data_IF_295413094408
#
_entry.id   IF_295413094408
#
_cell.length_a   1.000
_cell.length_b   1.000
_cell.length_c   1.000
_cell.angle_alpha   90.00
_cell.angle_beta   90.00
_cell.angle_gamma   90.00
#
_symmetry.space_group_name_H-M   'P 1'
#
loop_
_entity.id
_entity.type
_entity.pdbx_description
1 polymer ?
#
# COMPACT_ATOMS: atom_id res chain seq x y z
N UNK A 1 32.77 11.60 -3.49
CA UNK A 1 32.68 12.64 -2.29
C UNK A 1 31.28 12.53 -2.03
N UNK A 2 30.36 11.94 -0.91
CA UNK A 2 28.88 12.55 -0.82
C UNK A 2 29.15 13.80 -0.11
N UNK A 3 28.14 14.54 -0.25
CA UNK A 3 28.00 16.05 0.33
C UNK A 3 27.22 15.84 1.76
N UNK A 4 27.98 16.29 2.78
CA UNK A 4 27.42 17.06 3.84
C UNK A 4 26.36 16.83 4.33
N UNK A 5 25.65 16.65 5.08
CA UNK A 5 24.40 17.66 5.67
C UNK A 5 24.67 19.30 5.62
N UNK A 6 23.51 19.84 5.20
CA UNK A 6 23.19 20.94 4.65
C UNK A 6 22.28 21.52 4.90
N UNK A 7 21.83 22.56 6.03
CA UNK A 7 20.22 22.95 5.90
C UNK A 7 19.71 23.58 5.54
N UNK A 8 20.42 24.62 5.07
CA UNK A 8 20.37 25.57 3.82
C UNK A 8 19.84 24.83 2.46
N UNK A 9 20.03 23.84 2.12
CA UNK A 9 19.58 22.67 1.26
C UNK A 9 18.51 21.96 1.89
N UNK A 10 18.61 21.55 3.06
CA UNK A 10 17.48 20.79 3.57
C UNK A 10 16.02 21.07 3.79
N UNK A 11 16.01 22.54 4.42
CA UNK A 11 14.60 23.29 3.97
C UNK A 11 13.95 23.19 2.86
N UNK A 12 14.96 24.25 1.59
CA UNK A 12 14.22 24.10 0.92
C UNK A 12 13.61 22.92 0.15
N UNK A 13 13.71 21.73 0.04
CA UNK A 13 13.45 20.46 -0.57
C UNK A 13 12.21 19.94 0.48
N UNK A 14 12.32 19.92 2.11
CA UNK A 14 11.44 19.77 2.81
C UNK A 14 9.94 20.41 2.09
N UNK A 15 10.44 21.78 2.26
CA UNK A 15 9.09 22.78 1.61
C UNK A 15 8.65 22.30 0.32
N UNK A 16 9.81 21.82 -0.89
CA UNK A 16 9.23 21.51 -1.74
C UNK A 16 8.64 19.53 -1.38
N UNK A 17 9.27 19.35 -1.18
CA UNK A 17 8.52 17.91 -1.15
C UNK A 17 6.73 17.92 -0.65
N UNK A 18 6.77 19.20 0.57
CA UNK A 18 4.86 19.00 1.27
C UNK A 18 4.10 19.82 -0.27
N UNK A 19 5.03 20.90 -1.09
CA UNK A 19 4.27 20.76 -1.90
C UNK A 19 3.49 20.15 -3.27
N UNK A 20 5.10 18.73 -3.17
CA UNK A 20 5.11 18.00 -4.24
C UNK A 20 4.03 16.58 -3.49
N UNK A 21 3.84 16.63 -2.29
CA UNK A 21 2.55 15.57 -1.90
C UNK A 21 1.32 16.00 -1.89
N UNK A 22 0.83 17.44 -1.88
CA UNK A 22 -0.04 17.96 -2.16
C UNK A 22 -0.78 17.85 -3.76
N UNK A 23 0.57 18.04 -4.84
CA UNK A 23 -0.24 17.52 -5.96
C UNK A 23 -0.07 16.18 -6.62
N UNK A 24 0.55 15.36 -5.84
CA UNK A 24 0.11 13.81 -6.23
C UNK A 24 -0.83 13.48 -5.20
N UNK A 25 -0.99 13.80 -3.91
CA UNK A 25 -2.52 13.95 -3.75
C UNK A 25 -3.86 13.91 -4.32
N UNK A 26 -3.60 14.99 -5.00
CA UNK A 26 -4.60 16.00 -5.84
C UNK A 26 -4.75 14.88 -7.09
N UNK A 27 -3.62 14.57 -7.96
CA UNK A 27 -3.29 14.11 -8.44
C UNK A 27 -4.34 12.20 -8.65
N UNK A 28 -4.02 11.86 -7.51
CA UNK A 28 -4.40 10.53 -7.59
C UNK A 28 -6.10 10.30 -6.95
N UNK A 29 -6.34 11.25 -6.35
CA UNK A 29 -7.83 11.59 -5.81
C UNK A 29 -8.50 11.68 -6.88
N UNK A 30 -8.36 12.85 -8.13
CA UNK A 30 -8.98 12.66 -9.41
C UNK A 30 -9.26 11.02 -10.61
N UNK A 31 -7.72 10.58 -10.18
CA UNK A 31 -7.75 9.45 -10.53
C UNK A 31 -8.83 7.88 -10.25
N UNK A 32 -8.72 7.75 -8.48
CA UNK A 32 -9.17 7.03 -8.19
C UNK A 32 -10.69 7.37 -8.32
N UNK A 33 -11.47 8.90 -8.74
CA UNK A 33 -12.71 9.04 -9.15
C UNK A 33 -13.28 8.47 -10.74
N UNK A 34 -12.24 8.66 -11.34
CA UNK A 34 -11.84 7.71 -12.68
C UNK A 34 -12.15 6.20 -13.01
N UNK A 35 -11.22 5.96 -12.03
CA UNK A 35 -11.18 4.28 -11.78
C UNK A 35 -12.32 3.84 -11.23
N UNK A 36 -13.23 4.67 -10.02
CA UNK A 36 -14.59 4.29 -9.16
C UNK A 36 -15.33 4.20 -10.53
N UNK A 37 -15.20 4.99 -11.43
CA UNK A 37 -16.26 4.92 -12.79
C UNK A 37 -16.08 3.70 -13.68
N UNK A 38 -14.76 3.63 -13.88
CA UNK A 38 -14.35 2.23 -14.42
C UNK A 38 -15.31 1.20 -14.01
N UNK A 39 -14.98 0.89 -12.59
CA UNK A 39 -15.54 0.01 -12.30
C UNK A 39 -16.98 -0.92 -11.96
N UNK A 40 -17.17 0.81 -11.71
CA UNK A 40 -18.99 0.72 -12.10
C UNK A 40 -19.85 0.15 -13.66
N UNK A 41 -19.06 0.48 -14.51
CA UNK A 41 -19.37 0.47 -15.64
C UNK A 41 -18.64 -1.31 -15.71
N UNK A 42 -17.61 -2.04 -15.52
CA UNK A 42 -17.64 -3.53 -15.15
C UNK A 42 -18.29 -3.90 -14.86
N UNK A 43 -18.91 -3.80 -13.55
CA UNK A 43 -20.06 -4.13 -12.74
C UNK A 43 -21.22 -3.93 -13.42
N UNK A 44 -21.66 -3.30 -14.20
CA UNK A 44 -22.73 -3.09 -14.83
C UNK A 44 -23.12 -3.85 -16.02
N UNK A 45 -22.07 -4.35 -16.75
CA UNK A 45 -21.86 -5.15 -18.20
C UNK A 45 -22.84 -6.51 -17.53
N UNK A 46 -23.64 -7.11 -18.63
CA UNK A 46 -24.14 -8.27 -18.53
C UNK A 46 -23.58 -9.55 -19.12
N UNK A 47 -23.03 -10.27 -18.97
CA UNK A 47 -22.33 -10.78 -17.12
C UNK A 47 -21.81 -10.03 -16.69
N UNK A 48 -21.67 -9.68 -15.25
CA UNK A 48 -20.40 -8.57 -14.98
C UNK A 48 -19.31 -8.99 -14.56
N UNK A 49 -18.43 -8.48 -15.32
CA UNK A 49 -16.66 -8.97 -14.92
C UNK A 49 -16.23 -8.45 -13.58
N UNK A 50 -16.86 -9.35 -12.74
CA UNK A 50 -16.37 -9.16 -11.28
C UNK A 50 -15.38 -9.03 -10.94
N UNK A 51 -14.46 -10.89 -11.49
CA UNK A 51 -12.87 -11.00 -11.18
C UNK A 51 -12.13 -9.92 -11.48
N UNK A 52 -12.47 -9.23 -12.51
CA UNK A 52 -11.63 -7.87 -12.90
C UNK A 52 -11.71 -6.49 -12.16
N UNK A 53 -13.23 -6.67 -11.68
CA UNK A 53 -13.26 -5.15 -10.81
C UNK A 53 -13.09 -5.39 -9.57
N UNK A 54 -12.89 -6.44 -8.79
CA UNK A 54 -12.30 -6.87 -7.83
C UNK A 54 -10.49 -6.84 -7.65
N UNK A 55 -9.96 -7.04 -8.77
CA UNK A 55 -8.49 -6.45 -8.96
C UNK A 55 -8.36 -5.43 -8.87
N UNK A 56 -9.08 -4.40 -9.78
CA UNK A 56 -8.90 -3.07 -9.72
C UNK A 56 -9.45 -2.51 -8.18
N UNK A 57 -10.36 -2.60 -7.66
CA UNK A 57 -10.24 -2.40 -6.39
C UNK A 57 -9.75 -2.72 -5.27
N UNK A 58 -8.95 -3.43 -5.27
CA UNK A 58 -7.85 -3.90 -4.33
C UNK A 58 -6.82 -2.72 -4.34
N UNK A 59 -6.28 -2.51 -6.06
CA UNK A 59 -5.49 -1.42 -6.00
C UNK A 59 -5.93 0.03 -6.38
N UNK A 60 -7.17 0.10 -5.95
CA UNK A 60 -8.01 1.68 -6.08
C UNK A 60 -7.66 1.34 -4.38
N UNK A 61 -7.63 0.65 -3.32
CA UNK A 61 -7.66 0.91 -1.99
C UNK A 61 -6.25 0.90 -1.69
N UNK A 62 -5.39 0.59 -2.15
CA UNK A 62 -3.45 0.81 -2.47
C UNK A 62 -3.59 2.41 -2.50
N UNK A 63 -4.30 2.84 -3.65
CA UNK A 63 -4.14 4.08 -3.79
C UNK A 63 -4.68 5.30 -2.81
N UNK A 64 -6.09 4.82 -2.27
CA UNK A 64 -6.17 6.00 -1.34
C UNK A 64 -5.69 5.35 0.07
N UNK A 65 -5.09 4.84 0.08
CA UNK A 65 -4.53 4.57 1.74
C UNK A 65 -3.38 5.10 1.14
N UNK A 66 -2.62 5.75 0.17
CA UNK A 66 -1.34 6.15 -0.71
C UNK A 66 -1.62 7.47 -0.05
N UNK A 67 -2.77 7.90 -0.51
CA UNK A 67 -3.18 9.66 -0.09
C UNK A 67 -3.33 9.72 1.11
N UNK A 68 -3.58 9.09 1.96
CA UNK A 68 -3.71 9.15 3.34
C UNK A 68 -2.41 9.02 3.71
N UNK A 69 -1.60 8.15 3.46
CA UNK A 69 0.13 8.47 4.13
C UNK A 69 0.47 9.51 3.20
N UNK A 70 0.45 10.23 2.30
CA UNK A 70 0.92 11.47 1.79
C UNK A 70 0.51 12.52 2.66
N UNK A 71 -0.62 13.03 3.33
CA UNK A 71 -1.12 13.76 4.14
C UNK A 71 -0.61 13.94 5.87
N UNK A 72 0.12 12.78 6.10
CA UNK A 72 0.89 12.39 7.37
C UNK A 72 2.29 12.80 7.14
N UNK A 73 2.61 12.19 5.80
CA UNK A 73 4.10 12.45 5.53
C UNK A 73 4.55 14.08 5.30
N UNK A 74 3.24 14.84 4.96
CA UNK A 74 3.43 15.96 4.17
C UNK A 74 3.30 16.82 5.80
N UNK A 75 2.90 16.80 6.64
CA UNK A 75 3.10 17.01 8.11
C UNK A 75 4.43 16.87 8.78
N UNK A 76 4.97 16.17 8.61
CA UNK A 76 6.19 15.62 9.21
C UNK A 76 7.72 16.12 8.32
N UNK A 77 7.50 16.75 7.10
CA UNK A 77 8.14 17.89 6.27
C UNK A 77 8.22 19.35 7.19
N UNK A 78 6.95 19.61 7.43
CA UNK A 78 6.49 20.93 7.73
C UNK A 78 6.90 20.96 8.96
N UNK A 79 6.92 20.14 9.95
CA UNK A 79 6.97 20.14 11.59
C UNK A 79 8.88 19.80 10.91
N UNK A 80 10.13 19.38 10.46
CA UNK A 80 10.85 19.37 10.62
C UNK A 80 11.63 20.64 9.84
N UNK A 81 11.17 20.98 8.03
CA UNK A 81 11.45 22.90 8.19
C UNK A 81 11.23 23.61 9.10
N UNK A 82 9.82 23.37 10.11
CA UNK A 82 9.92 24.43 11.25
C UNK A 82 11.02 24.15 12.54
N UNK A 83 11.40 23.16 12.69
CA UNK A 83 12.21 22.70 13.34
C UNK A 83 13.95 22.69 12.95
N UNK A 84 14.40 23.07 11.52
CA UNK A 84 15.67 22.93 11.24
C UNK A 84 16.83 23.48 11.79
N UNK A 85 16.63 24.47 12.45
CA UNK A 85 17.19 25.45 13.48
C UNK A 85 18.20 23.82 14.97
N UNK A 86 17.48 23.70 15.07
CA UNK A 86 17.19 22.54 15.83
C UNK A 86 18.34 21.36 15.54
N UNK A 87 17.54 20.93 14.06
CA UNK A 87 18.26 19.59 13.57
C UNK A 87 19.68 19.93 13.11
N UNK A 88 19.84 21.54 13.00
CA UNK A 88 21.22 22.02 12.43
C UNK A 88 22.23 21.94 13.81
N UNK A 89 21.76 22.15 14.78
CA UNK A 89 22.69 22.47 16.16
C UNK A 89 22.83 21.08 17.00
N UNK A 90 22.37 20.23 16.43
CA UNK A 90 21.84 18.80 17.72
C UNK A 90 22.78 17.73 16.72
N UNK A 91 24.26 16.91 17.04
CA UNK A 91 24.90 16.22 16.56
C UNK A 91 23.78 14.93 16.39
N UNK A 92 23.11 14.44 17.40
CA UNK A 92 22.48 13.17 17.56
C UNK A 92 20.94 13.82 17.17
N UNK A 93 20.11 12.76 16.43
CA UNK A 93 18.81 12.76 16.35
C UNK A 93 17.96 13.51 17.71
N UNK A 94 17.46 14.62 17.66
CA UNK A 94 16.35 14.85 18.89
C UNK A 94 15.09 13.95 18.84
N UNK A 95 15.20 13.41 20.51
CA UNK A 95 14.15 12.69 20.88
C UNK A 95 12.31 12.32 20.05
N UNK A 96 12.32 13.61 20.33
CA UNK A 96 11.12 14.32 20.08
C UNK A 96 10.88 14.28 18.13
N UNK A 97 11.59 13.50 17.27
CA UNK A 97 11.79 13.92 16.04
C UNK A 97 12.04 12.88 15.33
N UNK A 98 12.82 11.59 15.91
CA UNK A 98 13.08 10.41 15.42
C UNK A 98 12.48 9.77 14.77
N UNK A 99 11.03 9.46 15.48
CA UNK A 99 9.60 8.99 14.93
C UNK A 99 9.20 9.65 13.52
N UNK A 100 9.55 11.19 13.42
CA UNK A 100 9.12 11.76 11.94
C UNK A 100 10.62 11.28 11.24
N UNK A 101 11.62 12.16 11.68
CA UNK A 101 12.56 11.11 10.46
C UNK A 101 12.79 10.09 10.06
N UNK A 102 12.70 8.97 10.67
CA UNK A 102 12.63 8.00 10.44
C UNK A 102 11.86 6.95 9.71
N UNK A 103 10.27 8.06 10.39
CA UNK A 103 9.29 7.62 9.12
C UNK A 103 9.46 8.01 7.37
N UNK A 104 10.04 9.29 7.33
CA UNK A 104 10.28 10.01 6.30
C UNK A 104 10.94 9.33 5.47
N UNK A 105 12.54 8.80 6.26
CA UNK A 105 13.49 8.03 5.50
C UNK A 105 12.72 6.67 5.00
N UNK A 106 12.35 5.93 5.75
CA UNK A 106 11.80 4.36 5.49
C UNK A 106 10.61 4.77 4.18
N UNK A 107 9.90 5.80 4.27
CA UNK A 107 8.76 6.23 3.53
C UNK A 107 9.17 6.24 1.83
N UNK A 108 10.39 7.11 1.98
CA UNK A 108 11.67 7.34 0.79
C UNK A 108 11.64 6.60 -0.41
N UNK A 109 11.51 5.12 0.34
CA UNK A 109 11.91 3.94 -1.16
C UNK A 109 10.46 3.53 -1.69
N UNK A 110 9.20 3.83 -1.08
CA UNK A 110 7.66 3.39 -0.86
C UNK A 110 6.68 4.25 -2.20
N UNK A 111 7.38 5.58 -1.92
CA UNK A 111 6.40 6.99 -2.53
C UNK A 111 7.44 7.26 -3.59
N UNK A 112 6.98 7.63 -4.83
CA UNK A 112 6.93 8.13 -5.83
C UNK A 112 7.31 9.65 -5.82
N UNK A 113 8.40 10.20 -4.83
CA UNK A 113 8.70 11.48 -4.15
C UNK A 113 10.15 11.66 -4.06
N UNK A 114 10.14 12.79 -5.70
CA UNK A 114 11.91 12.65 -5.43
C UNK A 114 12.69 13.63 -4.38
N UNK A 115 11.72 14.58 -3.93
CA UNK A 115 12.64 15.12 -2.99
C UNK A 115 12.63 14.38 -1.66
N UNK A 116 11.95 13.37 -1.29
CA UNK A 116 12.10 12.39 -0.28
C UNK A 116 13.73 11.81 -0.48
N UNK A 117 14.14 11.32 -1.38
CA UNK A 117 14.85 10.69 -2.03
C UNK A 117 16.30 11.43 -1.34
N UNK A 118 15.94 12.59 -1.35
CA UNK A 118 17.48 13.84 -1.60
C UNK A 118 17.08 13.87 -0.32
N UNK A 119 15.82 14.17 0.66
CA UNK A 119 15.77 14.19 1.68
C UNK A 119 16.22 13.10 2.91
N UNK A 120 16.21 11.89 2.48
CA UNK A 120 16.66 10.50 2.99
C UNK A 120 18.03 10.95 3.21
N UNK A 121 18.65 10.90 1.83
CA UNK A 121 19.99 11.36 2.01
C UNK A 121 21.01 12.16 3.19
N UNK A 122 20.44 13.48 2.95
CA UNK A 122 20.91 14.44 3.88
C UNK A 122 20.57 13.70 5.16
N UNK A 123 19.49 13.14 5.58
CA UNK A 123 19.71 12.44 7.06
C UNK A 123 20.71 11.38 7.47
N UNK A 124 20.82 10.10 6.30
CA UNK A 124 21.73 9.53 5.93
C UNK A 124 23.75 9.96 6.03
N UNK A 125 23.42 11.21 6.06
CA UNK A 125 24.74 11.64 5.61
C UNK A 125 24.79 12.80 7.47
N UNK A 126 23.73 13.29 7.89
CA UNK A 126 23.46 13.74 9.31
C UNK A 126 24.04 12.44 10.70
N UNK A 127 23.07 11.33 10.34
CA UNK A 127 23.55 10.46 11.36
C UNK A 127 23.60 9.11 11.18
N UNK A 128 24.37 9.64 10.03
CA UNK A 128 25.30 7.78 9.56
C UNK A 128 24.44 6.85 9.07
N UNK A 129 24.78 5.72 8.28
CA UNK A 129 24.22 4.61 7.23
C UNK A 129 23.12 4.01 8.73
N UNK A 130 24.21 3.74 10.23
CA UNK A 130 22.94 3.00 11.17
C UNK A 130 21.76 3.33 11.60
N UNK A 131 21.34 4.91 11.45
CA UNK A 131 20.51 5.55 11.59
C UNK A 131 18.92 5.02 10.77
N UNK A 132 19.86 5.61 9.35
CA UNK A 132 19.15 4.50 8.35
C UNK A 132 18.57 2.97 7.75
N UNK A 133 19.57 1.91 8.62
CA UNK A 133 19.19 0.82 8.58
C UNK A 133 18.12 0.61 10.01
N UNK A 134 18.35 1.19 11.26
CA UNK A 134 17.54 1.49 11.64
C UNK A 134 16.30 1.84 11.31
N UNK A 135 16.18 2.33 10.61
CA UNK A 135 14.62 3.07 10.51
C UNK A 135 14.04 2.10 8.97
N UNK A 136 14.64 1.59 8.84
CA UNK A 136 14.21 0.63 7.69
C UNK A 136 13.87 -0.51 8.10
N UNK A 137 14.57 -0.89 9.12
CA UNK A 137 14.11 -2.39 10.13
C UNK A 137 13.24 -2.00 11.26
N UNK A 138 12.35 -0.84 11.31
CA UNK A 138 11.66 -0.08 12.64
C UNK A 138 12.13 -0.35 13.50
N UNK A 139 13.41 -0.29 14.25
CA UNK A 139 13.88 -1.03 15.28
C UNK A 139 13.39 0.26 16.19
N UNK A 140 12.83 -1.07 17.56
CA UNK A 140 12.24 -0.04 18.56
C UNK A 140 10.70 0.32 18.52
N UNK A 141 10.25 0.25 16.75
CA UNK A 141 8.90 0.45 16.91
C UNK A 141 8.67 1.82 16.47
N UNK A 142 9.84 2.87 16.22
CA UNK A 142 9.79 4.07 16.03
C UNK A 142 8.69 4.92 14.83
N UNK A 143 8.76 3.95 14.11
CA UNK A 143 8.30 4.70 12.77
C UNK A 143 6.46 5.08 13.06
N UNK A 144 6.03 5.75 12.31
CA UNK A 144 4.49 5.86 12.21
C UNK A 144 3.79 4.93 11.72
N UNK A 145 2.71 4.09 13.05
CA UNK A 145 1.99 2.62 12.67
C UNK A 145 0.93 3.21 11.24
N UNK A 146 0.44 4.36 11.43
CA UNK A 146 -0.01 4.79 10.36
C UNK A 146 0.11 4.55 9.20
N UNK A 147 1.63 5.05 8.77
CA UNK A 147 1.77 5.00 7.62
C UNK A 147 2.21 3.95 7.29
N UNK A 148 3.07 2.98 8.42
CA UNK A 148 3.55 1.62 7.69
C UNK A 148 2.26 0.89 7.65
N UNK A 149 1.23 0.90 8.13
CA UNK A 149 -0.14 0.10 8.08
C UNK A 149 -0.34 0.51 6.33
N UNK A 150 -0.39 1.74 6.23
CA UNK A 150 -1.03 2.06 5.13
C UNK A 150 0.02 2.06 3.50
N UNK A 151 0.79 2.31 4.02
CA UNK A 151 2.39 1.84 2.84
C UNK A 151 2.93 0.53 2.77
N UNK A 152 1.92 -0.17 3.75
CA UNK A 152 2.55 -1.90 2.97
C UNK A 152 2.06 -2.45 2.27
N UNK A 153 2.42 -3.51 1.49
CA UNK A 153 2.49 -4.26 0.02
C UNK A 153 1.67 -5.42 0.58
N UNK A 154 0.84 -5.67 1.74
CA UNK A 154 -0.31 -6.61 2.04
C UNK A 154 -1.17 -6.22 1.67
N UNK A 155 -1.91 -7.60 0.57
CA UNK A 155 -3.22 -7.46 -0.35
C UNK A 155 -4.50 -7.05 1.01
N UNK A 156 -5.16 -6.31 0.62
CA UNK A 156 -6.58 -5.86 1.56
C UNK A 156 -7.14 -7.09 1.75
N UNK A 157 -8.11 -7.43 2.87
CA UNK A 157 -8.87 -8.10 3.27
C UNK A 157 -9.98 -8.26 2.36
N UNK A 158 -10.40 -9.41 2.31
CA UNK A 158 -11.58 -9.66 1.04
C UNK A 158 -12.95 -8.74 1.04
N UNK A 159 -13.10 -8.79 2.46
CA UNK A 159 -14.62 -7.86 3.01
C UNK A 159 -14.27 -6.50 2.67
N UNK A 160 -13.06 -6.04 3.11
CA UNK A 160 -13.01 -4.95 2.73
C UNK A 160 -12.74 -4.31 0.75
N UNK A 161 -12.29 -4.84 0.12
CA UNK A 161 -13.03 -5.73 -0.95
C UNK A 161 -14.31 -5.40 -1.67
N UNK A 162 -14.89 -6.39 -0.66
CA UNK A 162 -16.44 -6.38 -1.01
C UNK A 162 -17.13 -5.30 -0.86
N UNK A 163 -16.92 -4.55 0.41
CA UNK A 163 -17.68 -3.61 0.72
C UNK A 163 -17.26 -2.20 0.05
N UNK A 164 -15.74 -2.19 -0.57
CA UNK A 164 -15.52 -0.93 -1.26
C UNK A 164 -15.98 -1.08 -2.48
N UNK A 165 -16.53 -2.13 -3.34
CA UNK A 165 -17.23 -2.10 -4.49
C UNK A 165 -18.82 -2.39 -4.18
N UNK A 166 -19.30 -2.51 -3.26
CA UNK A 166 -20.44 -1.92 -2.65
C UNK A 166 -20.84 -0.64 -2.50
N UNK A 167 -19.96 -0.06 -2.39
CA UNK A 167 -20.28 1.39 -1.76
C UNK A 167 -19.85 1.71 -3.58
N UNK A 168 -18.64 1.89 -3.86
CA UNK A 168 -18.74 2.26 -5.69
C UNK A 168 -20.24 2.30 -6.02
N UNK A 169 -20.58 0.81 -5.97
CA UNK A 169 -21.82 0.92 -6.94
C UNK A 169 -23.13 1.69 -6.22
N UNK A 170 -23.33 2.26 -5.21
CA UNK A 170 -23.66 2.48 -4.64
C UNK A 170 -23.69 4.35 -5.04
N UNK A 171 -22.43 4.72 -5.07
CA UNK A 171 -22.14 6.33 -5.42
C UNK A 171 -22.82 6.18 -7.13
N UNK A 172 -22.44 5.45 -7.05
CA UNK A 172 -22.43 5.44 -9.14
C UNK A 172 -23.95 4.67 -9.50
N UNK A 173 -24.83 4.91 -8.88
CA UNK A 173 -26.54 4.16 -8.87
C UNK A 173 -26.42 2.84 -9.85
N UNK A 174 -25.25 1.86 -9.55
CA UNK A 174 -25.27 0.33 -9.94
C UNK A 174 -25.95 -0.47 -9.14
N UNK A 175 -26.65 -1.23 -9.75
CA UNK A 175 -27.64 -2.38 -9.26
C UNK A 175 -27.49 -3.28 -9.12
N UNK A 176 -25.55 -3.72 -8.54
CA UNK A 176 -25.33 -5.12 -8.57
C UNK A 176 -25.05 -6.07 -7.56
N UNK A 177 -25.19 -6.93 -7.17
CA UNK A 177 -25.23 -7.90 -5.87
C UNK A 177 -23.70 -8.52 -6.31
N UNK A 178 -22.89 -9.27 -5.33
CA UNK A 178 -22.00 -10.14 -5.02
C UNK A 178 -22.15 -11.89 -5.64
N UNK A 179 -21.96 -12.44 -6.61
CA UNK A 179 -22.13 -13.61 -7.16
C UNK A 179 -22.13 -14.49 -5.72
N UNK A 180 -20.12 -14.20 -5.73
CA UNK A 180 -19.80 -14.99 -4.73
C UNK A 180 -19.95 -14.08 -3.51
N UNK A 181 -20.34 -15.02 -2.38
CA UNK A 181 -20.86 -14.68 -1.18
C UNK A 181 -19.26 -15.21 -0.21
N UNK A 182 -18.75 -14.29 0.59
CA UNK A 182 -17.32 -14.66 1.42
C UNK A 182 -17.52 -15.26 2.57
N UNK A 183 -17.53 -16.39 3.04
CA UNK A 183 -17.91 -16.71 4.37
C UNK A 183 -17.08 -16.09 5.31
N UNK A 184 -17.75 -16.10 6.75
CA UNK A 184 -17.00 -15.53 7.65
C UNK A 184 -16.02 -15.61 8.31
N UNK A 185 -15.35 -16.99 8.00
CA UNK A 185 -13.74 -17.59 7.77
C UNK A 185 -13.02 -16.74 6.82
N UNK A 186 -13.02 -16.71 5.55
CA UNK A 186 -12.47 -16.22 4.07
C UNK A 186 -12.72 -14.33 4.73
N UNK A 187 -13.58 -13.65 5.50
CA UNK A 187 -13.70 -12.32 5.54
C UNK A 187 -12.12 -11.17 6.10
N UNK A 188 -11.36 -11.82 6.87
CA UNK A 188 -10.32 -11.59 7.06
C UNK A 188 -8.75 -12.02 6.25
N UNK A 189 -9.12 -12.74 5.56
CA UNK A 189 -7.90 -13.27 4.59
C UNK A 189 -7.72 -12.27 3.16
N UNK A 190 -6.69 -12.35 2.62
CA UNK A 190 -6.84 -11.62 1.12
C UNK A 190 -7.85 -12.69 0.32
N UNK A 191 -7.89 -12.00 -0.88
CA UNK A 191 -8.93 -12.42 -1.83
C UNK A 191 -8.37 -13.29 -2.49
N UNK A 192 -9.03 -14.33 -2.52
CA UNK A 192 -8.55 -15.74 -3.55
C UNK A 192 -8.32 -15.42 -4.86
N UNK A 193 -7.34 -16.06 -5.54
CA UNK A 193 -6.78 -15.48 -6.37
C UNK A 193 -8.34 -15.82 -8.10
N UNK A 194 -7.85 -14.86 -9.12
CA UNK A 194 -8.98 -15.12 -10.02
C UNK A 194 -8.89 -16.63 -10.48
N UNK A 195 -10.08 -17.60 -10.92
CA UNK A 195 -10.36 -18.12 -11.53
C UNK A 195 -10.71 -18.38 -13.00
N UNK A 196 -11.40 -17.00 -13.37
CA UNK A 196 -11.86 -17.03 -14.97
C UNK A 196 -13.14 -16.87 -14.70
N UNK A 197 -13.87 -17.62 -13.71
CA UNK A 197 -15.31 -17.43 -14.27
C UNK A 197 -16.02 -16.33 -14.42
N UNK A 198 -15.66 -15.30 -14.39
CA UNK A 198 -16.17 -13.95 -15.25
C UNK A 198 -15.76 -13.26 -16.30
N UNK A 199 -15.13 -14.40 -16.98
CA UNK A 199 -13.96 -14.01 -18.52
C UNK A 199 -15.12 -14.87 -19.45
N UNK A 200 -15.47 -13.85 -20.64
CA UNK A 200 -16.46 -14.30 -21.60
C UNK A 200 -15.00 -15.33 -22.50
N UNK A 201 -15.67 -16.34 -23.24
CA UNK A 201 -15.33 -16.99 -24.20
C UNK A 201 -15.17 -16.94 -25.57
N UNK A 202 -14.19 -16.35 -26.11
CA UNK A 202 -14.17 -15.54 -27.35
C UNK A 202 -14.83 -16.26 -28.53
N UNK A 203 -16.17 -15.68 -29.22
CA UNK A 203 -17.10 -17.12 -30.17
C UNK A 203 -16.16 -17.41 -31.35
N UNK A 204 -15.17 -16.29 -31.45
CA UNK A 204 -14.17 -16.21 -32.88
C UNK A 204 -13.27 -17.44 -32.87
N UNK A 205 -12.87 -18.33 -31.93
CA UNK A 205 -12.23 -19.68 -31.72
C UNK A 205 -12.99 -20.60 -32.49
N UNK A 206 -13.76 -20.79 -33.12
CA UNK A 206 -14.55 -22.03 -33.84
C UNK A 206 -14.70 -23.43 -32.67
N UNK A 207 -14.01 -23.09 -31.73
CA UNK A 207 -14.32 -24.74 -30.54
C UNK A 207 -14.82 -24.28 -29.41
N UNK A 208 -16.11 -23.95 -29.85
CA UNK A 208 -17.57 -24.11 -28.98
C UNK A 208 -18.45 -25.73 -28.83
N UNK A 209 -17.43 -26.38 -27.84
CA UNK A 209 -18.33 -27.20 -26.65
C UNK A 209 -17.50 -27.69 -25.81
N UNK A 210 -17.99 -27.07 -24.50
CA UNK A 210 -17.63 -27.94 -23.05
C UNK A 210 -18.50 -28.68 -22.90
N UNK A 211 -18.60 -30.08 -23.63
CA UNK A 211 -18.87 -31.41 -22.57
C UNK A 211 -19.49 -31.30 -21.14
N UNK A 212 -20.16 -30.25 -20.56
CA UNK A 212 -21.02 -31.12 -19.46
C UNK A 212 -21.02 -32.34 -19.50
N UNK A 213 -20.53 -33.59 -19.21
CA UNK A 213 -21.06 -34.88 -19.26
C UNK A 213 -20.97 -35.36 -18.22
N UNK A 214 -21.96 -36.11 -17.21
CA UNK A 214 -22.33 -36.48 -16.43
C UNK A 214 -21.33 -37.91 -16.42
N UNK A 215 -20.57 -38.50 -16.11
CA UNK A 215 -20.03 -39.35 -15.75
C UNK A 215 -20.90 -41.22 -16.03
N UNK A 216 -21.20 -41.04 -17.07
CA UNK A 216 -22.05 -42.95 -16.44
C UNK A 216 -21.11 -43.74 -17.77
N UNK A 217 -20.70 -44.41 -17.25
CA UNK A 217 -19.37 -45.44 -18.05
C UNK A 217 -20.77 -46.35 -18.49
N UNK A 218 -20.72 -47.26 -20.19
CA UNK A 218 -20.63 -48.44 -20.02
C UNK A 218 -19.87 -48.89 -20.96
N UNK A 219 -19.43 -50.09 -20.74
CA UNK A 219 -18.21 -50.97 -21.61
C UNK A 219 -18.65 -51.13 -22.84
N UNK A 220 -17.29 -51.21 -23.61
CA UNK A 220 -16.96 -52.44 -24.93
C UNK A 220 -18.02 -52.51 -25.74
N UNK A 221 -17.47 -52.04 -27.04
CA UNK A 221 -17.63 -53.41 -28.09
C UNK A 221 -16.53 -53.21 -29.23
N UNK A 222 -15.86 -53.89 -29.92
CA UNK A 222 -14.92 -53.90 -30.99
C UNK A 222 -15.53 -53.55 -32.01
N UNK A 223 -15.15 -53.38 -33.57
CA UNK A 223 -15.05 -54.03 -34.31
C UNK A 223 -13.87 -53.58 -35.44
N UNK A 224 -13.30 -54.77 -36.13
CA UNK A 224 -12.53 -54.86 -36.79
C UNK A 224 -12.40 -54.48 -38.53
N UNK A 225 -11.66 -53.91 -38.75
CA UNK A 225 -11.00 -53.29 -40.01
C UNK A 225 -12.25 -53.77 -41.41
N UNK A 226 -12.66 -53.09 -42.80
CA UNK A 226 -12.38 -53.10 -44.16
C UNK A 226 -12.92 -51.61 -44.60
N UNK A 227 -11.76 -50.63 -45.14
CA UNK A 227 -11.25 -51.32 -46.57
C UNK A 227 -11.89 -50.48 -47.43
N UNK A 228 -11.84 -49.33 -47.93
CA UNK A 228 -11.67 -49.06 -49.30
C UNK A 228 -11.59 -47.11 -49.76
N UNK A 229 -10.25 -47.09 -50.19
CA UNK A 229 -10.08 -46.23 -50.91
C UNK A 229 -10.32 -44.83 -51.61
N UNK A 230 -9.56 -43.79 -51.54
CA UNK A 230 -9.30 -42.32 -52.11
C UNK A 230 -9.60 -42.25 -53.34
N UNK A 231 -9.84 -41.15 -53.78
CA UNK A 231 -8.58 -40.24 -55.13
C UNK A 231 -8.17 -38.86 -54.31
N UNK A 232 -6.78 -38.56 -54.39
CA UNK A 232 -5.94 -38.16 -55.22
C UNK A 232 -6.89 -36.47 -55.63
N UNK A 233 -5.77 -35.36 -55.69
CA UNK A 233 -4.52 -34.83 -56.58
C UNK A 233 -3.35 -33.88 -55.39
N UNK A 234 -2.45 -33.88 -55.36
CA UNK A 234 -1.10 -33.23 -54.89
C UNK A 234 -1.76 -31.41 -54.62
N UNK A 235 -0.43 -30.82 -53.94
CA UNK A 235 0.63 -29.74 -54.70
C UNK A 235 2.40 -30.32 -54.44
N UNK A 236 2.53 -29.86 -55.20
CA UNK A 236 4.03 -29.85 -55.47
C UNK A 236 5.21 -29.10 -55.04
N UNK A 237 6.30 -29.39 -54.67
CA UNK A 237 7.87 -28.85 -54.15
C UNK A 237 8.10 -27.41 -53.81
N UNK A 238 8.77 -26.81 -53.19
CA UNK A 238 10.27 -27.17 -53.00
C UNK A 238 10.19 -25.60 -52.76
N UNK A 239 11.61 -24.92 -51.56
CA UNK A 239 13.03 -25.37 -51.35
C UNK A 239 13.71 -24.48 -50.32
N UNK A 240 14.42 -25.25 -49.31
CA UNK A 240 15.40 -24.23 -49.45
C UNK A 240 15.86 -25.53 -48.01
N UNK A 241 16.95 -25.85 -47.72
CA UNK A 241 18.60 -26.17 -47.82
C UNK A 241 18.80 -25.79 -46.28
N UNK A 242 19.30 -26.80 -45.30
CA UNK A 242 20.85 -27.23 -45.54
C UNK A 242 21.94 -26.07 -44.49
N UNK A 243 22.49 -25.95 -43.22
CA UNK A 243 23.39 -27.19 -42.66
C UNK A 243 24.32 -26.97 -41.79
N UNK A 244 25.38 -27.06 -41.21
CA UNK A 244 25.41 -28.61 -40.65
C UNK A 244 26.17 -27.72 -38.62
N UNK A 245 26.46 -28.06 -37.35
CA UNK A 245 26.13 -29.72 -36.87
C UNK A 245 27.17 -29.32 -36.37
N UNK A 246 27.66 -29.65 -34.64
CA UNK A 246 28.18 -30.62 -33.63
C UNK A 246 27.64 -30.90 -32.72
N UNK A 247 28.11 -31.86 -32.18
CA UNK A 247 27.33 -32.89 -30.74
C UNK A 247 28.34 -32.87 -29.83
N UNK A 248 27.75 -32.98 -28.70
CA UNK A 248 29.13 -33.51 -27.68
C UNK A 248 28.97 -35.35 -27.27
N UNK A 249 30.23 -35.51 -26.56
CA UNK A 249 30.25 -37.17 -26.77
C UNK A 249 29.81 -37.85 -25.09
N UNK A 250 29.68 -39.10 -25.19
CA UNK A 250 29.02 -39.55 -24.02
C UNK A 250 29.98 -39.89 -22.55
N UNK A 251 29.53 -40.34 -21.25
CA UNK A 251 30.02 -40.92 -20.55
C UNK A 251 30.93 -40.34 -19.18
N UNK A 252 29.67 -40.65 -18.49
CA UNK A 252 30.26 -41.34 -17.01
C UNK A 252 28.97 -41.37 -15.96
N UNK A 253 28.75 -42.87 -15.38
CA UNK A 253 27.61 -42.31 -14.27
C UNK A 253 28.48 -42.20 -12.72
N UNK A 254 27.93 -41.89 -12.23
CA UNK A 254 28.31 -41.46 -10.18
C UNK A 254 27.06 -41.15 -10.25
N UNK A 255 26.87 -41.78 -8.87
CA UNK A 255 25.82 -41.97 -7.66
C UNK A 255 24.86 -40.35 -7.48
N UNK A 256 23.55 -40.61 -7.57
CA UNK A 256 23.03 -38.92 -7.25
C UNK A 256 22.54 -39.71 -5.39
N UNK A 257 24.05 -39.25 -4.05
CA UNK A 257 23.50 -39.45 -3.07
C UNK A 257 22.90 -37.89 -2.96
N UNK A 258 21.60 -37.83 -1.91
CA UNK A 258 20.58 -36.78 -1.59
C UNK A 258 21.95 -36.18 -0.73
N UNK A 259 21.99 -34.56 -0.96
CA UNK A 259 22.54 -33.77 0.63
C UNK A 259 21.16 -33.79 1.84
N UNK A 260 22.05 -34.82 2.94
CA UNK A 260 21.48 -34.88 4.02
C UNK A 260 21.42 -33.29 4.65
N UNK A 261 20.21 -33.07 4.81
CA UNK A 261 20.04 -32.09 5.57
C UNK A 261 20.61 -31.96 7.66
N UNK A 262 21.60 -31.80 7.85
CA UNK A 262 22.40 -31.28 9.41
C UNK A 262 21.27 -30.44 10.49
N UNK A 263 20.48 -30.94 10.88
CA UNK A 263 19.84 -30.27 11.62
C UNK A 263 20.68 -30.04 13.21
N UNK A 264 21.05 -29.48 13.69
CA UNK A 264 21.61 -28.89 15.03
C UNK A 264 20.97 -29.03 15.94
N UNK A 265 21.13 -29.79 17.17
CA UNK A 265 20.01 -29.81 18.07
C UNK A 265 20.36 -29.17 18.70
N UNK A 266 18.86 -28.51 19.20
CA UNK A 266 19.16 -27.59 19.81
C UNK A 266 19.53 -27.24 21.73
N UNK A 267 20.18 -26.12 22.31
CA UNK A 267 21.19 -26.21 23.46
C UNK A 267 19.90 -26.30 24.44
N UNK A 268 19.69 -26.99 25.46
CA UNK A 268 19.19 -27.18 26.73
C UNK A 268 19.54 -26.09 27.87
N UNK A 269 18.19 -25.30 28.11
CA UNK A 269 18.97 -24.19 29.00
C UNK A 269 19.07 -25.05 30.51
N UNK A 270 20.45 -24.17 31.59
CA UNK A 270 19.47 -24.87 32.50
C UNK A 270 18.82 -23.89 33.43
N UNK A 271 18.08 -24.54 34.19
CA UNK A 271 17.07 -24.22 35.30
C UNK A 271 17.75 -22.84 35.98
N UNK A 272 17.20 -21.80 36.35
CA UNK A 272 18.09 -20.97 37.38
C UNK A 272 16.74 -20.85 38.07
N UNK A 273 17.49 -21.19 39.52
CA UNK A 273 16.68 -20.95 40.62
C UNK A 273 15.95 -19.94 40.77
N UNK A 274 15.12 -19.40 41.65
CA UNK A 274 13.86 -18.16 41.66
C UNK A 274 14.38 -18.00 43.56
N UNK A 275 15.76 -17.22 43.42
CA UNK A 275 15.64 -16.98 44.83
C UNK A 275 14.94 -15.36 45.27
N UNK A 276 14.04 -15.65 46.22
CA UNK A 276 13.14 -14.56 46.81
C UNK A 276 14.62 -13.22 47.14
N UNK A 277 14.03 -12.11 46.77
CA UNK A 277 14.97 -11.46 47.32
C UNK A 277 13.91 -10.17 47.84
N UNK A 278 13.32 -9.48 48.56
CA UNK A 278 12.40 -8.46 49.18
C UNK A 278 12.87 -7.15 49.11
N UNK A 279 12.60 -6.60 48.22
CA UNK A 279 13.10 -5.03 48.60
C UNK A 279 11.93 -3.91 47.87
N UNK A 280 10.81 -3.08 49.10
CA UNK A 280 10.45 -2.08 49.15
C UNK A 280 10.48 -1.26 47.94
N UNK A 281 8.81 -1.12 47.63
CA UNK A 281 8.44 -0.11 46.60
C UNK A 281 8.22 1.05 47.47
N UNK A 282 9.79 2.01 47.18
CA UNK A 282 9.56 3.00 47.93
C UNK A 282 8.63 4.71 46.28
N UNK A 283 7.75 5.26 47.28
CA UNK A 283 6.56 5.53 46.60
C UNK A 283 7.30 7.15 45.95
N UNK A 284 7.37 7.55 44.66
CA UNK A 284 8.03 8.81 44.64
C UNK A 284 6.61 9.21 44.74
N UNK A 285 6.24 10.83 45.49
CA UNK A 285 5.35 11.65 45.10
C UNK A 285 5.15 12.51 44.13
N UNK A 286 4.01 12.80 43.28
CA UNK A 286 4.04 13.54 42.33
C UNK A 286 3.99 15.20 42.82
N UNK A 287 4.39 16.03 41.77
CA UNK A 287 4.69 17.81 42.44
C UNK A 287 3.56 18.35 41.94
N UNK A 288 3.47 19.72 43.03
CA UNK A 288 2.18 20.38 43.09
C UNK A 288 1.86 21.24 41.78
N UNK A 289 0.25 21.40 41.46
CA UNK A 289 0.09 21.97 40.38
C UNK A 289 0.17 23.27 40.42
N UNK A 290 0.54 24.32 39.55
CA UNK A 290 1.17 25.64 39.54
C UNK A 290 -0.67 26.15 39.67
N UNK A 291 0.13 27.35 40.53
CA UNK A 291 -1.43 28.16 40.66
C UNK A 291 -1.64 29.18 39.53
N UNK A 292 -3.02 29.59 39.56
CA UNK A 292 -3.93 30.45 38.66
C UNK A 292 -3.12 31.59 38.58
N UNK A 293 -3.19 32.19 37.05
CA UNK A 293 -2.63 33.76 37.06
C UNK A 293 -4.04 34.34 36.60
N UNK A 294 -4.42 35.24 37.77
CA UNK A 294 -5.38 35.77 37.38
C UNK A 294 -5.23 37.11 36.58
N UNK A 295 -6.39 37.93 35.90
CA UNK A 295 -5.82 38.57 35.00
C UNK A 295 -5.44 40.58 35.31
N UNK A 296 -5.19 41.04 34.83
CA UNK A 296 -4.67 42.06 34.96
C UNK A 296 -5.35 42.80 33.42
N UNK A 297 -6.25 43.69 33.52
CA UNK A 297 -7.09 44.62 33.15
C UNK A 297 -5.80 45.87 32.85
N UNK A 298 -5.31 46.56 32.23
CA UNK A 298 -5.09 48.04 32.18
C UNK A 298 -4.55 48.64 30.70
N UNK A 299 -5.31 49.71 30.60
CA UNK A 299 -5.79 50.48 29.11
C UNK A 299 -4.89 50.87 28.97
N UNK A 300 -4.92 51.40 27.51
CA UNK A 300 -4.85 52.51 26.34
C UNK A 300 -3.73 52.72 25.36
N UNK A 301 -3.80 52.51 24.08
CA UNK A 301 -3.69 53.57 23.60
C UNK A 301 -4.07 53.26 21.84
N UNK A 302 -4.60 54.50 21.80
CA UNK A 302 -5.31 54.31 20.51
C UNK A 302 -4.78 54.52 19.34
N UNK A 303 -4.89 53.71 18.04
CA UNK A 303 -4.75 54.25 16.73
C UNK A 303 -5.54 53.72 15.68
N UNK A 304 -6.60 54.48 15.21
CA UNK A 304 -7.34 54.38 14.18
C UNK A 304 -6.97 53.84 12.59
N UNK A 305 -7.94 52.80 12.80
CA UNK A 305 -7.97 51.91 11.32
C UNK A 305 -9.05 51.04 11.16
N UNK A 306 -10.27 51.64 10.36
CA UNK A 306 -11.45 51.64 10.60
C UNK A 306 -11.69 50.08 9.80
N UNK A 307 -12.73 49.48 10.62
CA UNK A 307 -13.07 48.11 10.34
C UNK A 307 -14.12 47.96 11.19
N UNK A 308 -15.78 48.05 10.77
CA UNK A 308 -16.65 48.27 11.86
C UNK A 308 -16.94 46.50 12.37
N UNK A 309 -17.26 46.09 13.79
CA UNK A 309 -17.37 44.97 13.92
C UNK A 309 -19.09 45.23 14.10
N UNK A 310 -19.60 44.26 13.34
CA UNK A 310 -21.10 44.10 13.20
C UNK A 310 -21.19 43.39 14.19
N UNK A 311 -22.11 43.62 15.05
CA UNK A 311 -22.99 43.48 16.73
C UNK A 311 -23.91 41.96 16.11
N UNK A 312 -24.24 41.12 17.08
CA UNK A 312 -25.00 39.99 16.79
C UNK A 312 -26.41 39.84 16.25
N UNK A 313 -26.59 41.40 16.83
CA UNK A 313 -27.84 41.97 16.64
C UNK A 313 -28.08 42.20 15.18
N UNK A 314 -27.28 43.18 14.31
CA UNK A 314 -27.42 43.23 12.97
C UNK A 314 -27.45 41.97 12.63
N UNK A 315 -26.80 40.65 13.00
CA UNK A 315 -26.79 39.71 12.28
C UNK A 315 -28.11 39.11 12.18
N UNK A 316 -28.89 39.29 13.32
CA UNK A 316 -29.98 38.72 13.99
C UNK A 316 -31.01 39.38 12.59
N UNK A 317 -30.79 40.82 13.02
CA UNK A 317 -31.47 41.57 11.62
C UNK A 317 -31.94 41.22 10.09
N UNK A 318 -30.42 40.72 9.82
CA UNK A 318 -30.09 40.30 8.20
C UNK A 318 -31.09 39.28 7.88
N UNK A 319 -30.86 38.24 9.02
CA UNK A 319 -31.52 36.73 8.79
C UNK A 319 -32.98 36.77 8.67
N UNK A 320 -34.05 37.83 9.52
CA UNK A 320 -34.71 37.83 9.06
C UNK A 320 -35.69 38.68 7.99
N UNK A 321 -34.72 39.58 7.19
CA UNK A 321 -35.13 39.55 5.94
C UNK A 321 -35.12 39.02 5.06
N UNK A 322 -34.27 37.50 5.23
CA UNK A 322 -33.82 36.52 4.10
C UNK A 322 -35.29 35.53 4.04
N UNK A 323 -36.10 35.39 4.90
CA UNK A 323 -37.44 34.73 4.94
C UNK A 323 -38.58 35.20 3.99
N UNK A 324 -38.18 36.30 3.31
CA UNK A 324 -39.69 36.65 2.64
C UNK A 324 -39.17 36.45 1.14
#
# INVERSE_FOLDING_TARGET
MFGGFSPSKLKPHLKMATTRFQMASNKKAALIQQQKREIAAMLKEEPPKEEKARIRAESLIREDNCVEAYEILMLNCELLAERIKLLSSTKECPPDLVSSISTLVWAADRVDIDELTFIKKQFKSKYGKQFEERAMNNVGGVLNDRVVSKLSVQPPAAYLVQVYLERICEEQGVKWTPKVRITAEDMAQPMAAPVGYSVQVAGASGLGEVVTGQETFPQQHHPTATGSQMPTVVPASATVVSGPGYGPPGGKRDDFAEPEIFVPSAPSAPASVITEDNATVDEFPLPPAAPNSERRDDDDNNNTGGGGNMTYDDLAARFQELKK
#
